data_IF_079120177328
#
_entry.id   IF_079120177328
#
_cell.length_a   1.000
_cell.length_b   1.000
_cell.length_c   1.000
_cell.angle_alpha   90.00
_cell.angle_beta   90.00
_cell.angle_gamma   90.00
#
_symmetry.space_group_name_H-M   'P 1'
#
loop_
_entity.id
_entity.type
_entity.pdbx_description
1 polymer ?
#
# COMPACT_ATOMS: atom_id res chain seq x y z
N UNK A 1 38.64 -1.91 -103.20
CA UNK A 1 39.56 -2.87 -102.56
C UNK A 1 40.20 -2.69 -101.33
N UNK A 2 40.44 -3.77 -100.87
CA UNK A 2 41.04 -3.62 -99.39
C UNK A 2 42.84 -3.07 -99.13
N UNK A 3 43.02 -2.91 -98.07
CA UNK A 3 43.20 -3.89 -96.74
C UNK A 3 43.16 -2.42 -95.87
N UNK A 4 43.72 -2.38 -94.28
CA UNK A 4 44.24 -3.68 -93.83
C UNK A 4 44.14 -3.16 -91.85
N UNK A 5 43.23 -3.72 -90.98
CA UNK A 5 43.76 -4.58 -90.00
C UNK A 5 44.75 -3.52 -88.48
N UNK A 6 43.94 -3.63 -87.36
CA UNK A 6 44.43 -3.83 -86.20
C UNK A 6 43.41 -3.03 -85.00
N UNK A 7 43.28 -3.81 -83.92
CA UNK A 7 43.77 -4.91 -82.79
C UNK A 7 42.93 -5.29 -81.74
N UNK A 8 42.66 -5.79 -80.68
CA UNK A 8 42.24 -6.82 -79.79
C UNK A 8 41.60 -5.69 -78.66
N UNK A 9 40.63 -5.39 -78.05
CA UNK A 9 40.34 -6.41 -77.13
C UNK A 9 39.02 -6.96 -76.16
N UNK A 10 39.13 -7.57 -75.20
CA UNK A 10 37.54 -8.11 -74.38
C UNK A 10 37.63 -7.55 -72.89
N UNK A 11 36.33 -7.65 -72.53
CA UNK A 11 35.95 -8.18 -71.40
C UNK A 11 34.74 -6.90 -70.78
N UNK A 12 34.07 -7.08 -69.99
CA UNK A 12 33.07 -8.18 -69.49
C UNK A 12 31.74 -7.41 -69.18
N UNK A 13 30.81 -8.41 -68.68
CA UNK A 13 29.72 -8.26 -67.84
C UNK A 13 29.89 -7.55 -66.55
N UNK A 14 29.11 -6.81 -66.43
CA UNK A 14 28.88 -6.16 -65.14
C UNK A 14 27.65 -6.33 -64.23
N UNK A 15 27.70 -7.22 -63.60
CA UNK A 15 26.27 -7.64 -62.50
C UNK A 15 26.50 -6.23 -61.53
N UNK A 16 25.19 -5.25 -61.46
CA UNK A 16 25.08 -4.26 -60.38
C UNK A 16 24.45 -4.43 -59.20
N UNK A 17 24.57 -4.94 -58.10
CA UNK A 17 24.63 -5.42 -57.10
C UNK A 17 24.13 -4.40 -56.21
N UNK A 18 23.00 -3.46 -56.54
CA UNK A 18 23.59 -2.20 -55.11
C UNK A 18 22.67 -2.41 -53.92
N UNK A 19 23.19 -2.44 -52.94
CA UNK A 19 22.80 -3.00 -51.77
C UNK A 19 21.76 -2.18 -51.13
N UNK A 20 20.46 -2.88 -50.72
CA UNK A 20 19.61 -2.24 -49.83
C UNK A 20 20.37 -1.77 -48.40
N UNK A 21 20.66 -1.08 -48.28
CA UNK A 21 21.53 -0.68 -47.02
C UNK A 21 20.31 -0.30 -46.07
N UNK A 22 19.20 -1.02 -45.59
CA UNK A 22 18.53 -1.36 -44.18
C UNK A 22 18.86 -0.46 -42.88
N UNK A 23 18.51 0.36 -42.81
CA UNK A 23 18.84 1.35 -41.67
C UNK A 23 18.54 0.22 -40.54
N UNK A 24 19.44 -0.19 -39.85
CA UNK A 24 19.88 -1.07 -38.30
C UNK A 24 19.38 0.32 -37.33
N UNK A 25 18.14 -0.29 -37.47
CA UNK A 25 17.54 0.18 -36.30
C UNK A 25 18.00 -0.30 -34.75
N UNK A 26 19.02 0.27 -33.89
CA UNK A 26 19.91 -0.24 -33.05
C UNK A 26 19.16 0.14 -32.09
N UNK A 27 18.36 -0.79 -31.54
CA UNK A 27 17.67 -1.17 -30.39
C UNK A 27 18.47 -0.80 -29.02
N UNK A 28 17.86 0.27 -28.50
CA UNK A 28 19.02 1.07 -27.21
C UNK A 28 19.63 -0.21 -26.61
N UNK A 29 20.94 -1.00 -26.41
CA UNK A 29 21.08 -1.61 -25.90
C UNK A 29 21.07 -1.01 -23.94
N UNK A 30 20.35 -1.67 -23.00
CA UNK A 30 20.13 -1.21 -21.64
C UNK A 30 21.34 -1.17 -20.51
N UNK A 31 22.19 0.22 -20.43
CA UNK A 31 23.31 0.54 -19.99
C UNK A 31 23.42 0.11 -18.49
N UNK A 32 22.09 -0.46 -17.76
CA UNK A 32 21.80 -0.93 -16.64
C UNK A 32 21.56 -2.38 -16.98
N UNK A 33 22.41 -3.50 -15.81
CA UNK A 33 22.01 -4.65 -15.97
C UNK A 33 21.03 -5.35 -14.59
N UNK A 34 20.05 -6.34 -15.37
CA UNK A 34 19.25 -6.53 -14.26
C UNK A 34 20.32 -7.91 -13.53
N UNK A 35 21.39 -7.77 -12.81
CA UNK A 35 21.96 -8.57 -12.47
C UNK A 35 21.57 -9.20 -10.93
N UNK A 36 20.51 -9.06 -10.26
CA UNK A 36 20.34 -9.17 -8.50
C UNK A 36 20.53 -8.44 -8.07
N UNK A 37 21.68 -7.43 -8.52
CA UNK A 37 22.08 -6.70 -6.83
C UNK A 37 21.40 -5.22 -6.74
N UNK A 38 21.84 -4.64 -5.53
CA UNK A 38 21.59 -3.32 -4.97
C UNK A 38 21.98 -2.43 -6.41
N UNK A 39 21.36 -1.82 -6.95
CA UNK A 39 22.29 -0.62 -8.32
C UNK A 39 22.53 0.20 -7.25
N UNK A 40 24.08 1.06 -7.40
CA UNK A 40 24.11 2.26 -7.01
C UNK A 40 24.11 3.06 -7.98
N UNK A 41 23.22 4.72 -7.07
CA UNK A 41 22.80 5.49 -8.09
C UNK A 41 23.51 6.69 -7.63
N UNK A 42 23.73 7.94 -8.74
CA UNK A 42 24.29 9.33 -8.12
C UNK A 42 23.57 10.08 -9.59
N UNK A 43 24.12 11.27 -9.15
CA UNK A 43 23.40 12.35 -9.85
C UNK A 43 23.35 12.56 -11.28
N UNK A 44 24.30 11.33 -12.15
CA UNK A 44 24.76 10.99 -13.27
C UNK A 44 23.55 9.80 -14.17
N UNK A 45 23.17 9.08 -13.44
CA UNK A 45 22.81 8.12 -14.15
C UNK A 45 20.95 7.86 -13.36
N UNK A 46 21.16 8.31 -12.02
CA UNK A 46 19.71 8.57 -11.37
C UNK A 46 18.41 8.77 -12.78
N UNK A 47 18.57 9.90 -12.98
CA UNK A 47 17.29 10.30 -14.27
C UNK A 47 16.91 9.05 -15.44
N UNK A 48 18.08 8.57 -15.44
CA UNK A 48 18.55 7.36 -16.74
C UNK A 48 17.76 5.90 -15.66
N UNK A 49 18.60 5.60 -14.49
CA UNK A 49 18.22 4.83 -14.08
C UNK A 49 16.28 4.46 -13.73
N UNK A 50 15.74 5.68 -13.62
CA UNK A 50 14.29 5.62 -13.44
C UNK A 50 13.34 6.18 -14.70
N UNK A 51 13.90 6.58 -15.44
CA UNK A 51 13.35 6.14 -17.08
C UNK A 51 13.59 5.09 -17.68
N UNK A 52 14.69 4.43 -17.01
CA UNK A 52 14.70 2.96 -17.87
C UNK A 52 14.17 1.79 -17.11
N UNK A 53 13.87 1.84 -16.11
CA UNK A 53 12.97 0.68 -15.63
C UNK A 53 11.20 0.43 -14.85
N UNK A 54 10.82 0.05 -15.19
CA UNK A 54 8.99 0.67 -14.76
C UNK A 54 8.88 0.28 -13.28
N UNK A 55 9.80 -0.41 -12.81
CA UNK A 55 10.01 -0.83 -11.29
C UNK A 55 10.93 -0.59 -10.83
N UNK A 56 11.74 0.42 -10.06
CA UNK A 56 12.74 0.97 -9.06
C UNK A 56 12.65 1.16 -7.76
N UNK A 57 12.76 0.56 -6.78
CA UNK A 57 12.88 0.74 -5.43
C UNK A 57 14.03 1.13 -5.44
N UNK A 58 14.39 2.23 -4.28
CA UNK A 58 15.70 3.21 -4.02
C UNK A 58 15.87 3.32 -2.38
N UNK A 59 16.54 3.35 -2.00
CA UNK A 59 16.88 3.37 -0.60
C UNK A 59 18.07 4.41 -0.48
N UNK A 60 17.59 6.13 -0.24
CA UNK A 60 17.71 7.52 -0.34
C UNK A 60 18.55 7.16 1.35
N UNK A 61 20.44 6.74 1.56
CA UNK A 61 20.93 6.65 2.65
C UNK A 61 21.96 7.67 2.55
N UNK A 62 22.40 7.40 4.38
CA UNK A 62 23.65 8.40 4.69
C UNK A 62 24.85 7.16 5.05
N UNK A 63 26.08 6.95 5.30
CA UNK A 63 27.02 6.22 5.11
C UNK A 63 27.23 6.43 6.49
N UNK A 64 26.78 6.98 7.39
CA UNK A 64 27.13 6.96 8.67
C UNK A 64 25.58 6.68 9.96
N UNK A 65 24.36 7.07 9.20
CA UNK A 65 23.67 6.51 9.46
C UNK A 65 23.26 4.91 10.06
N UNK A 66 22.72 4.68 11.43
CA UNK A 66 22.42 3.16 11.83
C UNK A 66 21.18 2.30 11.57
N UNK A 67 20.41 3.53 10.78
CA UNK A 67 18.98 2.55 10.05
C UNK A 67 19.43 2.32 8.57
N UNK A 68 20.00 2.84 8.40
CA UNK A 68 20.47 2.42 7.02
C UNK A 68 22.04 1.50 6.99
N UNK A 69 22.51 1.04 7.75
CA UNK A 69 23.19 -0.04 7.85
C UNK A 69 22.29 -0.97 8.62
N UNK A 70 21.54 -1.46 8.74
CA UNK A 70 20.73 -2.56 9.15
C UNK A 70 19.58 -2.71 7.95
N UNK A 71 19.18 -1.71 7.48
CA UNK A 71 18.47 -2.49 6.02
C UNK A 71 18.90 -2.54 4.88
N UNK A 72 21.04 -2.27 4.79
CA UNK A 72 21.10 -2.39 3.35
C UNK A 72 21.18 -3.99 3.31
N UNK A 73 21.64 -4.67 4.09
CA UNK A 73 21.87 -6.21 4.01
C UNK A 73 20.07 -7.11 4.48
N UNK A 74 19.57 -6.40 3.73
CA UNK A 74 17.77 -6.89 3.64
C UNK A 74 17.46 -6.54 2.21
N UNK A 75 18.37 -5.15 1.72
CA UNK A 75 18.17 -5.02 0.74
C UNK A 75 19.09 -5.63 -0.97
N UNK A 76 20.19 -6.31 -0.16
CA UNK A 76 20.86 -6.97 -0.52
C UNK A 76 20.11 -8.54 -0.80
N UNK A 77 19.43 -9.01 0.12
CA UNK A 77 18.67 -10.02 0.11
C UNK A 77 17.28 -10.03 -1.08
N UNK A 78 16.91 -8.88 -0.90
CA UNK A 78 15.53 -8.66 -1.65
C UNK A 78 16.10 -8.77 -2.92
N UNK A 79 16.95 -8.22 -3.21
CA UNK A 79 17.60 -7.58 -5.05
C UNK A 79 17.55 -8.91 -5.75
N UNK A 80 17.72 -9.89 -5.43
CA UNK A 80 17.81 -11.45 -6.45
C UNK A 80 16.27 -11.57 -6.62
N UNK A 81 15.46 -11.51 -5.58
CA UNK A 81 14.35 -12.20 -5.67
C UNK A 81 13.62 -10.90 -6.73
N UNK A 82 13.35 -10.12 -6.44
CA UNK A 82 12.68 -8.95 -6.82
C UNK A 82 13.01 -8.94 -8.27
N UNK A 83 14.60 -8.99 -8.54
CA UNK A 83 15.22 -8.85 -9.56
C UNK A 83 14.39 -10.40 -10.64
N UNK A 84 14.27 -10.74 -10.03
CA UNK A 84 13.79 -12.55 -10.51
C UNK A 84 12.19 -12.87 -11.05
N UNK A 85 11.72 -11.28 -10.33
CA UNK A 85 9.93 -11.47 -11.37
C UNK A 85 10.05 -11.30 -12.26
N UNK A 86 8.87 -12.19 -13.00
CA UNK A 86 8.09 -11.71 -14.37
C UNK A 86 8.41 -10.32 -14.77
N UNK A 87 8.02 -9.65 -13.84
CA UNK A 87 8.02 -7.99 -13.91
C UNK A 87 9.07 -7.71 -13.02
N UNK A 88 10.49 -7.81 -13.39
CA UNK A 88 11.41 -7.37 -12.19
C UNK A 88 11.38 -5.75 -11.70
N UNK A 89 11.72 -5.87 -10.18
CA UNK A 89 11.55 -4.37 -9.48
C UNK A 89 13.42 -4.30 -8.85
N UNK A 90 13.88 -3.64 -9.38
CA UNK A 90 15.81 -3.17 -9.53
C UNK A 90 15.06 -2.16 -8.04
N UNK A 91 16.02 -3.09 -7.17
CA UNK A 91 16.57 -2.72 -6.11
C UNK A 91 17.87 -1.05 -6.14
N UNK A 92 17.95 -0.91 -5.38
CA UNK A 92 19.13 0.53 -5.72
C UNK A 92 18.96 1.31 -4.52
N UNK A 93 19.91 1.90 -4.38
CA UNK A 93 20.52 2.69 -2.96
C UNK A 93 21.30 3.97 -3.86
N UNK A 94 21.15 4.99 -3.07
CA UNK A 94 21.95 6.43 -3.54
C UNK A 94 22.33 7.35 -2.21
N UNK A 95 23.40 7.98 -2.17
CA UNK A 95 23.90 8.07 -0.70
C UNK A 95 23.40 9.78 -0.73
N UNK A 96 22.32 10.34 -0.48
CA UNK A 96 21.91 11.15 -0.56
C UNK A 96 22.27 12.44 0.36
N UNK A 97 23.33 12.49 1.58
CA UNK A 97 24.04 12.77 2.16
C UNK A 97 25.32 13.67 1.25
N UNK A 98 25.28 12.86 0.38
CA UNK A 98 26.74 13.32 -0.39
C UNK A 98 25.82 14.11 -1.64
N UNK A 99 25.19 13.57 -2.75
CA UNK A 99 24.01 14.49 -3.55
C UNK A 99 22.79 14.88 -3.19
N UNK A 100 23.04 16.06 -2.14
CA UNK A 100 22.24 17.23 -1.64
C UNK A 100 21.34 17.47 -2.54
N UNK A 101 21.85 17.49 -3.85
CA UNK A 101 20.85 18.25 -4.53
C UNK A 101 19.61 17.45 -5.30
N UNK A 102 20.20 16.37 -5.26
CA UNK A 102 19.09 15.10 -5.57
C UNK A 102 18.24 14.86 -4.31
N UNK A 103 18.68 14.74 -3.09
CA UNK A 103 18.15 14.88 -1.72
C UNK A 103 17.01 15.63 -2.18
N UNK A 104 16.97 17.08 -2.16
CA UNK A 104 15.78 18.20 -2.01
C UNK A 104 15.21 17.90 -3.50
N UNK A 105 15.79 17.64 -4.45
CA UNK A 105 15.17 17.23 -5.84
C UNK A 105 13.57 16.59 -5.14
N UNK A 106 14.19 15.58 -4.39
CA UNK A 106 13.06 13.89 -4.12
C UNK A 106 12.51 13.70 -2.54
N UNK A 107 12.69 15.29 -1.99
CA UNK A 107 12.07 15.09 -0.76
C UNK A 107 12.72 14.63 0.32
N UNK A 108 13.92 14.35 0.16
CA UNK A 108 14.81 13.44 1.50
C UNK A 108 14.66 14.29 2.87
N UNK A 109 13.69 14.22 3.70
CA UNK A 109 14.52 14.92 5.15
C UNK A 109 14.94 14.14 5.94
N UNK A 110 14.96 13.08 5.62
CA UNK A 110 15.59 11.91 6.74
C UNK A 110 16.28 10.65 6.10
N UNK A 111 16.94 9.77 6.72
CA UNK A 111 17.50 8.36 6.52
C UNK A 111 17.05 7.52 7.33
N UNK A 112 17.29 6.52 6.48
CA UNK A 112 16.62 6.16 5.12
C UNK A 112 15.21 6.13 4.97
N UNK A 113 15.45 6.75 3.77
CA UNK A 113 14.08 6.89 2.81
C UNK A 113 13.79 6.37 1.98
N UNK A 114 12.81 5.74 1.31
CA UNK A 114 12.86 5.17 0.83
C UNK A 114 11.41 5.18 -0.48
N UNK A 115 11.93 4.94 -1.39
CA UNK A 115 10.68 5.49 -2.66
C UNK A 115 10.68 4.21 -3.53
N UNK A 116 9.66 3.65 -4.02
CA UNK A 116 9.15 2.94 -4.83
C UNK A 116 8.90 3.87 -5.93
N UNK A 117 9.50 3.89 -7.35
CA UNK A 117 8.94 4.70 -8.78
C UNK A 117 8.40 3.49 -9.18
N UNK A 118 7.39 3.98 -10.07
CA UNK A 118 6.27 2.40 -10.54
C UNK A 118 5.81 3.81 -12.34
N UNK A 119 6.92 3.49 -13.13
CA UNK A 119 7.05 4.31 -14.36
C UNK A 119 7.15 5.59 -14.43
N UNK A 120 8.44 5.62 -13.60
CA UNK A 120 8.91 7.17 -12.79
C UNK A 120 8.62 7.71 -12.22
N UNK A 121 6.70 7.34 -11.19
CA UNK A 121 6.00 7.52 -10.61
C UNK A 121 6.43 7.38 -9.23
N UNK A 122 6.88 8.49 -8.23
CA UNK A 122 7.34 7.95 -6.77
C UNK A 122 6.21 7.75 -6.16
N UNK A 123 6.84 7.31 -4.96
CA UNK A 123 5.88 6.61 -3.83
C UNK A 123 6.57 6.37 -2.41
N UNK A 124 6.43 7.09 -2.20
CA UNK A 124 7.14 6.98 -0.48
C UNK A 124 6.68 5.26 -0.06
N UNK A 125 7.91 5.03 1.04
CA UNK A 125 7.46 3.61 1.37
C UNK A 125 7.45 3.24 2.97
N UNK A 126 6.49 3.08 3.67
CA UNK A 126 6.38 2.95 5.04
C UNK A 126 6.41 1.60 5.63
N UNK A 127 6.54 0.25 4.68
CA UNK A 127 6.83 -0.98 4.53
C UNK A 127 7.23 -1.97 5.35
N UNK A 128 7.52 -3.13 5.97
CA UNK A 128 8.87 -3.57 6.59
C UNK A 128 9.37 -3.63 5.78
N UNK A 129 10.85 -3.84 6.55
CA UNK A 129 12.36 -3.72 6.55
C UNK A 129 12.80 -5.03 6.51
N UNK A 130 12.83 -6.00 6.76
CA UNK A 130 13.04 -7.57 6.53
C UNK A 130 12.82 -7.86 5.19
N UNK A 131 13.71 -8.98 4.47
CA UNK A 131 13.90 -8.74 3.21
C UNK A 131 12.78 -9.15 2.62
N UNK A 132 12.41 -11.02 3.67
CA UNK A 132 11.02 -11.29 3.09
C UNK A 132 9.59 -10.87 2.89
N UNK A 133 9.94 -9.94 4.12
CA UNK A 133 8.06 -9.02 4.39
C UNK A 133 8.50 -8.09 2.98
N UNK A 134 9.56 -7.45 2.65
CA UNK A 134 9.80 -6.29 1.73
C UNK A 134 9.46 -7.07 0.47
N UNK A 135 10.04 -7.86 0.44
CA UNK A 135 9.57 -8.90 -1.16
C UNK A 135 8.01 -8.94 -1.26
N UNK A 136 7.21 -9.57 -0.20
CA UNK A 136 5.87 -9.95 -0.45
C UNK A 136 5.01 -8.33 -0.54
N UNK A 137 5.54 -7.06 0.26
CA UNK A 137 5.22 -5.94 0.03
C UNK A 137 5.03 -5.66 -1.42
N UNK A 138 6.65 -5.33 -1.69
CA UNK A 138 7.16 -4.45 -3.13
C UNK A 138 6.04 -5.58 -4.45
N UNK A 139 6.31 -7.13 -4.10
CA UNK A 139 5.41 -7.75 -5.49
C UNK A 139 4.26 -7.26 -5.55
N UNK A 140 3.81 -6.81 -4.33
CA UNK A 140 2.07 -6.06 -5.25
C UNK A 140 2.02 -5.13 -6.08
N UNK A 141 3.41 -4.30 -6.22
CA UNK A 141 2.75 -3.01 -7.45
C UNK A 141 3.08 -3.93 -8.61
N UNK A 142 3.95 -4.89 -8.81
CA UNK A 142 3.99 -6.15 -10.02
C UNK A 142 3.05 -6.89 -10.55
N UNK A 143 2.34 -7.32 -9.54
CA UNK A 143 1.17 -8.38 -9.49
C UNK A 143 -0.16 -8.03 -10.26
N UNK A 144 -1.18 -8.96 -11.13
CA UNK A 144 -1.89 -8.46 -11.97
C UNK A 144 -3.18 -7.74 -10.88
N UNK A 145 -3.54 -6.94 -11.87
CA UNK A 145 -4.55 -6.37 -11.49
C UNK A 145 -6.05 -6.98 -10.33
N UNK A 146 -6.24 -7.92 -10.72
CA UNK A 146 -7.01 -9.02 -10.45
C UNK A 146 -6.47 -10.87 -10.62
N UNK A 147 -6.36 -11.45 -9.35
CA UNK A 147 -5.81 -12.74 -9.73
C UNK A 147 -6.74 -13.39 -10.06
N UNK A 148 -6.93 -14.62 -10.53
CA UNK A 148 -7.40 -15.39 -10.82
C UNK A 148 -7.21 -17.04 -10.00
N UNK A 149 -8.07 -17.19 -9.54
CA UNK A 149 -7.81 -18.38 -8.54
C UNK A 149 -8.59 -19.64 -8.85
N UNK A 150 -8.49 -20.79 -8.81
CA UNK A 150 -8.81 -21.99 -9.77
C UNK A 150 -8.72 -23.08 -8.60
N UNK A 151 -8.59 -23.11 -7.26
CA UNK A 151 -8.72 -24.06 -6.56
C UNK A 151 -8.61 -23.47 -4.96
N UNK A 152 -9.28 -24.41 -4.26
CA UNK A 152 -8.88 -23.72 -2.41
C UNK A 152 -7.46 -23.87 -2.47
N UNK A 153 -6.57 -24.28 -3.01
CA UNK A 153 -5.01 -24.32 -3.21
C UNK A 153 -4.72 -23.10 -3.67
N UNK A 154 -4.86 -23.08 -4.75
CA UNK A 154 -4.73 -21.24 -5.26
C UNK A 154 -5.17 -20.13 -3.98
N UNK A 155 -6.55 -20.68 -3.68
CA UNK A 155 -7.12 -19.24 -2.75
C UNK A 155 -6.32 -19.24 -1.34
N UNK A 156 -5.43 -20.19 -0.94
CA UNK A 156 -4.70 -20.18 -0.05
C UNK A 156 -3.14 -19.62 0.01
N UNK A 157 -2.97 -20.19 -0.84
CA UNK A 157 -1.31 -19.81 -1.60
C UNK A 157 -1.65 -18.34 -1.97
N UNK A 158 -2.78 -17.70 -2.61
CA UNK A 158 -3.06 -16.55 -2.54
C UNK A 158 -2.66 -15.60 -1.25
N UNK A 159 -3.82 -16.02 -0.29
CA UNK A 159 -3.81 -15.06 0.77
C UNK A 159 -2.23 -14.95 1.41
N UNK A 160 -1.52 -16.37 1.64
CA UNK A 160 -0.30 -16.10 2.33
C UNK A 160 0.43 -15.49 1.49
N UNK A 161 0.49 -15.67 0.22
CA UNK A 161 1.41 -14.83 -0.68
C UNK A 161 1.36 -12.98 -0.86
N UNK A 162 0.02 -12.86 -0.37
CA UNK A 162 -0.25 -11.48 0.00
C UNK A 162 -0.16 -10.38 0.87
N UNK A 163 0.21 -11.47 2.12
CA UNK A 163 0.65 -11.19 3.68
C UNK A 163 -0.18 -10.46 4.13
N UNK A 164 -0.13 -10.09 5.40
CA UNK A 164 -0.83 -9.26 6.18
C UNK A 164 -1.11 -7.97 6.10
N UNK A 165 0.26 -6.46 5.07
CA UNK A 165 -0.23 -5.36 4.98
C UNK A 165 -1.11 -5.16 4.32
N UNK A 166 -1.68 -5.25 3.50
CA UNK A 166 -2.88 -5.20 2.29
C UNK A 166 -3.95 -5.71 2.49
N UNK A 167 -5.28 -5.06 2.85
CA UNK A 167 -6.84 -6.10 2.78
C UNK A 167 -6.63 -6.42 1.14
N UNK A 168 -7.51 -7.67 0.99
CA UNK A 168 -7.63 -8.67 0.79
C UNK A 168 -9.28 -9.21 -0.10
N UNK A 169 -9.13 -8.55 -1.20
CA UNK A 169 -10.95 -8.60 -2.04
C UNK A 169 -10.60 -10.21 -2.61
N UNK A 170 -11.63 -11.05 -2.75
CA UNK A 170 -11.70 -12.08 -2.77
C UNK A 170 -13.29 -12.40 -3.62
N UNK A 171 -13.61 -12.93 -4.81
CA UNK A 171 -14.44 -12.35 -5.65
C UNK A 171 -15.07 -13.77 -5.94
N UNK A 172 -16.63 -14.34 -5.08
CA UNK A 172 -16.82 -15.97 -5.05
C UNK A 172 -17.92 -15.57 -5.99
N UNK A 173 -18.10 -16.58 -7.25
CA UNK A 173 -18.65 -16.67 -8.49
C UNK A 173 -19.05 -14.93 -9.14
N UNK A 174 -17.91 -14.28 -9.11
CA UNK A 174 -17.77 -12.79 -9.78
C UNK A 174 -16.86 -13.12 -10.92
N UNK A 175 -17.57 -12.29 -12.18
CA UNK A 175 -16.40 -11.95 -13.02
C UNK A 175 -15.12 -11.34 -12.73
N UNK A 176 -13.81 -11.47 -13.29
CA UNK A 176 -13.26 -10.66 -13.21
C UNK A 176 -13.56 -8.96 -13.70
N UNK A 177 -14.00 -8.41 -14.83
CA UNK A 177 -14.54 -7.85 -15.58
C UNK A 177 -15.13 -6.71 -14.34
N UNK A 178 -15.78 -7.70 -13.67
CA UNK A 178 -17.05 -6.61 -12.82
C UNK A 178 -15.86 -5.77 -11.32
N UNK A 179 -14.63 -6.40 -11.35
CA UNK A 179 -14.14 -5.44 -10.56
C UNK A 179 -12.72 -4.95 -11.26
N UNK A 180 -12.24 -5.03 -11.89
CA UNK A 180 -11.48 -5.11 -12.71
C UNK A 180 -10.85 -3.43 -12.78
N UNK A 181 -11.96 -2.06 -12.64
CA UNK A 181 -12.35 -1.21 -12.91
C UNK A 181 -11.44 -0.44 -11.70
N UNK A 182 -11.99 -0.77 -10.80
CA UNK A 182 -12.01 -0.55 -8.92
C UNK A 182 -10.48 -1.25 -9.25
N UNK A 183 -9.92 -2.64 -9.35
CA UNK A 183 -9.02 -3.43 -8.87
C UNK A 183 -7.49 -2.51 -9.46
N UNK A 184 -7.49 -1.71 -10.71
CA UNK A 184 -6.71 -0.83 -11.01
C UNK A 184 -6.59 0.40 -10.30
N UNK A 185 -8.04 0.84 -10.27
CA UNK A 185 -8.10 1.97 -8.93
C UNK A 185 -7.12 1.76 -7.65
N UNK A 186 -7.50 0.69 -7.04
CA UNK A 186 -7.05 0.55 -5.92
C UNK A 186 -5.91 -0.47 -5.52
N UNK A 187 -4.99 -0.77 -6.69
CA UNK A 187 -4.00 -1.38 -7.46
C UNK A 187 -2.95 -0.96 -5.67
N UNK A 188 -2.65 0.18 -5.46
CA UNK A 188 -1.65 0.46 -4.38
C UNK A 188 -2.13 0.43 -3.25
N UNK A 189 -3.56 0.07 -2.65
CA UNK A 189 -4.25 0.22 -1.55
C UNK A 189 -4.75 -1.24 -1.16
N UNK A 190 -5.42 -2.29 -2.12
CA UNK A 190 -5.85 -3.61 -1.64
C UNK A 190 -4.90 -4.37 -2.80
N UNK A 191 -5.38 -6.33 -2.50
CA UNK A 191 -5.13 -7.05 -3.35
C UNK A 191 -6.74 -7.57 -3.70
N UNK A 192 -6.70 -8.18 -5.11
CA UNK A 192 -8.26 -8.58 -5.50
C UNK A 192 -7.81 -9.44 -5.94
N UNK A 193 -8.72 -10.30 -6.45
CA UNK A 193 -8.72 -11.96 -7.13
C UNK A 193 -10.28 -12.28 -7.09
N UNK A 194 -10.80 -12.88 -8.21
CA UNK A 194 -11.88 -13.65 -8.30
C UNK A 194 -11.74 -15.48 -8.35
N UNK A 195 -12.49 -16.14 -7.75
CA UNK A 195 -12.54 -17.43 -7.41
C UNK A 195 -13.27 -17.93 -8.71
N UNK A 196 -12.61 -18.89 -9.43
CA UNK A 196 -13.40 -19.70 -10.61
C UNK A 196 -14.00 -20.91 -9.97
N UNK A 197 -13.06 -21.62 -9.08
CA UNK A 197 -13.23 -22.53 -8.69
C UNK A 197 -13.24 -23.02 -7.13
N UNK A 198 -13.83 -23.47 -6.17
CA UNK A 198 -14.12 -23.14 -4.86
C UNK A 198 -14.87 -24.56 -4.47
N UNK A 199 -14.76 -24.88 -3.28
CA UNK A 199 -15.40 -26.02 -2.52
C UNK A 199 -16.68 -25.47 -1.97
N UNK A 200 -17.98 -25.89 -1.94
CA UNK A 200 -19.20 -25.44 -1.49
C UNK A 200 -18.75 -25.35 0.33
N UNK A 201 -17.99 -26.07 0.96
CA UNK A 201 -17.41 -26.41 2.57
C UNK A 201 -16.43 -25.05 3.06
N UNK A 202 -16.00 -24.20 2.01
CA UNK A 202 -15.04 -22.99 2.87
C UNK A 202 -15.39 -22.21 3.79
N UNK A 203 -14.97 -23.08 4.96
CA UNK A 203 -15.17 -22.88 6.48
C UNK A 203 -14.80 -21.37 6.81
N UNK A 204 -13.96 -21.06 5.91
CA UNK A 204 -12.66 -20.24 6.67
C UNK A 204 -13.19 -18.56 6.48
N UNK A 205 -14.62 -18.46 5.12
CA UNK A 205 -14.43 -17.15 4.53
C UNK A 205 -16.47 -17.19 5.07
N UNK A 206 -17.20 -17.73 5.78
CA UNK A 206 -18.14 -17.31 6.36
C UNK A 206 -19.15 -16.54 5.42
N UNK A 207 -19.25 -17.22 4.23
CA UNK A 207 -20.59 -17.02 2.72
C UNK A 207 -21.39 -17.77 2.73
N UNK A 208 -22.90 -17.33 2.42
CA UNK A 208 -24.05 -18.45 2.67
C UNK A 208 -24.57 -18.61 0.93
N UNK A 209 -24.00 -17.81 0.00
CA UNK A 209 -24.43 -17.59 -0.98
C UNK A 209 -23.58 -17.18 -1.93
N UNK A 210 -23.24 -17.01 -3.56
CA UNK A 210 -22.54 -16.17 -4.34
C UNK A 210 -23.75 -15.78 -4.96
N UNK A 211 -23.42 -14.58 -6.17
CA UNK A 211 -21.96 -14.27 -5.86
C UNK A 211 -21.76 -12.79 -4.72
N UNK A 212 -20.55 -13.40 -4.23
CA UNK A 212 -19.92 -12.61 -3.02
C UNK A 212 -19.03 -11.94 -3.36
N UNK A 213 -18.48 -10.48 -2.62
CA UNK A 213 -17.00 -10.12 -2.32
C UNK A 213 -16.74 -10.28 -0.97
N UNK A 214 -15.64 -10.93 -1.18
CA UNK A 214 -15.08 -10.76 0.63
C UNK A 214 -13.98 -9.89 0.92
N UNK A 215 -13.83 -9.18 1.62
CA UNK A 215 -12.74 -8.47 2.02
C UNK A 215 -12.22 -8.71 3.61
N UNK A 216 -10.90 -9.29 3.88
CA UNK A 216 -10.35 -9.39 4.64
C UNK A 216 -9.29 -8.68 4.96
N UNK A 217 -8.93 -7.96 6.63
CA UNK A 217 -7.22 -7.58 6.83
C UNK A 217 -6.74 -8.33 7.78
N UNK A 218 -5.96 -9.13 7.22
CA UNK A 218 -5.31 -10.49 7.66
C UNK A 218 -4.60 -9.86 9.02
N UNK A 219 -4.01 -8.44 9.44
CA UNK A 219 -3.38 -8.18 10.13
C UNK A 219 -3.90 -8.28 11.66
N UNK A 220 -5.42 -7.58 11.34
CA UNK A 220 -6.40 -7.36 12.28
C UNK A 220 -7.76 -8.85 12.44
N UNK A 221 -7.46 -9.74 11.64
CA UNK A 221 -8.50 -11.03 11.90
C UNK A 221 -9.78 -10.60 11.66
N UNK A 222 -9.99 -9.46 10.55
CA UNK A 222 -10.96 -9.19 10.39
C UNK A 222 -11.42 -9.79 8.87
N UNK A 223 -12.73 -10.03 8.48
CA UNK A 223 -13.30 -10.51 7.33
C UNK A 223 -14.91 -9.49 7.27
N UNK A 224 -15.19 -9.08 5.78
CA UNK A 224 -16.50 -8.81 6.09
C UNK A 224 -17.16 -8.96 4.61
N UNK A 225 -18.33 -9.26 4.18
CA UNK A 225 -19.14 -10.31 3.40
C UNK A 225 -20.04 -9.15 2.63
N UNK A 226 -19.68 -8.73 1.05
CA UNK A 226 -21.08 -7.81 0.24
C UNK A 226 -21.49 -8.92 -0.61
N UNK A 227 -22.67 -8.97 -0.76
CA UNK A 227 -23.47 -9.77 -1.11
C UNK A 227 -24.29 -8.81 -2.57
N UNK A 228 -23.87 -7.71 -2.91
CA UNK A 228 -24.53 -6.75 -3.67
C UNK A 228 -25.52 -6.16 -3.48
N UNK A 229 -25.79 -5.01 -4.04
CA UNK A 229 -25.85 -5.35 -5.67
C UNK A 229 -24.50 -5.15 -6.50
N UNK A 230 -24.28 -5.52 -6.99
CA UNK A 230 -22.86 -5.54 -8.11
C UNK A 230 -22.84 -4.27 -9.50
N UNK A 231 -23.31 -3.61 -8.50
CA UNK A 231 -22.95 -2.10 -9.56
C UNK A 231 -21.92 -1.33 -9.35
N UNK A 232 -20.97 -0.48 -9.78
CA UNK A 232 -19.61 -0.05 -9.87
C UNK A 232 -19.78 0.92 -8.34
N UNK A 233 -21.23 1.84 -8.27
CA UNK A 233 -21.05 2.80 -7.07
C UNK A 233 -20.99 2.23 -5.95
N UNK A 234 -22.10 1.09 -5.74
CA UNK A 234 -21.97 0.08 -4.32
C UNK A 234 -20.70 -0.91 -4.14
N UNK A 235 -20.54 -1.18 -5.03
CA UNK A 235 -18.71 -2.29 -5.27
C UNK A 235 -18.05 -1.41 -5.01
N UNK A 236 -18.06 -0.29 -5.38
CA UNK A 236 -16.94 0.67 -4.75
C UNK A 236 -16.64 1.38 -3.84
N UNK A 237 -18.22 1.70 -3.53
CA UNK A 237 -18.46 2.52 -1.75
C UNK A 237 -18.14 1.19 -0.65
N UNK A 238 -18.49 0.19 -0.95
CA UNK A 238 -18.00 -1.40 -0.33
C UNK A 238 -16.32 -1.51 -0.24
N UNK A 239 -16.06 -1.47 -1.33
CA UNK A 239 -14.14 -1.53 -1.20
C UNK A 239 -13.29 -0.45 -0.24
N UNK A 240 -14.06 0.98 -0.45
CA UNK A 240 -13.78 2.27 0.19
C UNK A 240 -13.79 1.92 1.24
N UNK A 241 -14.92 1.78 1.80
CA UNK A 241 -14.92 1.09 3.37
C UNK A 241 -14.39 -0.10 4.03
N UNK A 242 -13.82 -0.80 3.17
CA UNK A 242 -12.95 -2.17 3.49
C UNK A 242 -11.59 -1.97 3.09
N UNK A 243 -11.16 -0.83 2.52
CA UNK A 243 -9.61 -0.50 2.61
C UNK A 243 -9.11 -0.46 4.10
N UNK A 244 -9.67 -0.07 5.20
CA UNK A 244 -9.32 -0.30 6.48
C UNK A 244 -9.92 -1.35 7.21
N UNK A 245 -8.97 -2.11 8.49
CA UNK A 245 -10.41 -2.54 9.09
C UNK A 245 -11.42 -1.86 10.14
N UNK A 246 -12.36 -2.58 10.73
CA UNK A 246 -13.48 -1.72 11.55
C UNK A 246 -12.97 -1.33 12.50
N UNK A 247 -11.98 -1.17 13.38
CA UNK A 247 -10.87 -0.56 13.97
C UNK A 247 -9.64 -0.53 14.24
N UNK A 248 -8.81 0.82 14.08
CA UNK A 248 -7.52 1.13 13.30
C UNK A 248 -6.53 1.34 14.82
N UNK A 249 -5.53 0.83 15.12
CA UNK A 249 -5.01 1.10 15.91
C UNK A 249 -4.17 2.13 15.41
N UNK A 250 -3.75 3.86 16.07
CA UNK A 250 -3.68 4.59 15.96
C UNK A 250 -2.10 4.76 15.71
N UNK A 251 -1.04 5.26 15.42
CA UNK A 251 0.48 5.20 15.09
C UNK A 251 0.55 5.87 14.23
N UNK A 252 2.34 6.27 14.01
CA UNK A 252 2.57 7.01 12.96
C UNK A 252 2.18 6.16 11.48
N UNK A 253 2.09 5.11 11.10
CA UNK A 253 1.71 4.43 9.91
C UNK A 253 0.47 4.50 9.49
N UNK A 254 -0.61 4.05 10.48
CA UNK A 254 -2.38 4.29 10.29
C UNK A 254 -2.13 5.72 9.98
N UNK A 255 -1.41 6.70 10.81
CA UNK A 255 -2.04 8.23 10.71
C UNK A 255 -2.00 8.67 9.47
N UNK A 256 -0.23 8.25 8.56
CA UNK A 256 0.10 8.38 7.17
C UNK A 256 -1.63 7.49 6.35
N UNK A 257 -1.79 6.98 6.49
CA UNK A 257 -2.97 6.04 5.85
C UNK A 257 -4.44 6.49 5.40
N UNK A 258 -4.33 7.43 7.38
CA UNK A 258 -6.06 8.17 6.71
C UNK A 258 -5.62 8.89 6.14
N UNK A 259 -4.46 10.30 5.99
CA UNK A 259 -3.99 11.26 5.33
C UNK A 259 -5.46 11.47 3.95
N UNK A 260 -5.95 10.29 3.19
CA UNK A 260 -6.47 10.76 1.90
C UNK A 260 -7.90 10.29 2.28
N UNK A 261 -8.48 10.29 3.74
CA UNK A 261 -9.59 10.03 4.13
C UNK A 261 -10.49 11.08 4.60
N UNK A 262 -11.90 11.26 4.33
CA UNK A 262 -12.44 12.52 4.78
C UNK A 262 -13.88 12.02 5.91
N UNK A 263 -14.22 11.02 6.07
CA UNK A 263 -14.72 10.52 7.33
C UNK A 263 -14.07 10.58 8.64
N UNK A 264 -14.70 11.57 9.31
CA UNK A 264 -14.25 11.71 10.88
C UNK A 264 -14.13 10.49 11.85
N UNK A 265 -12.92 10.63 12.49
CA UNK A 265 -12.29 9.37 13.48
C UNK A 265 -12.85 9.86 14.41
N UNK A 266 -13.80 8.67 15.27
CA UNK A 266 -14.00 8.00 16.72
C UNK A 266 -12.90 7.62 17.61
N UNK A 267 -12.40 8.48 17.99
CA UNK A 267 -10.69 8.02 18.05
C UNK A 267 -11.31 7.17 19.91
N UNK A 268 -10.44 6.55 20.62
CA UNK A 268 -11.10 5.92 21.89
C UNK A 268 -9.33 5.87 22.21
N UNK A 269 -9.27 6.86 23.48
CA UNK A 269 -7.84 6.89 24.44
C UNK A 269 -7.94 5.93 25.21
N UNK A 270 -7.22 5.06 25.83
CA UNK A 270 -6.70 3.91 26.86
C UNK A 270 -5.85 4.27 27.13
N UNK A 271 -5.55 3.71 28.43
CA UNK A 271 -4.35 3.80 29.27
C UNK A 271 -3.31 2.15 28.66
N UNK A 272 -3.60 1.25 28.27
CA UNK A 272 -2.85 0.14 27.70
C UNK A 272 -3.02 -0.56 26.58
N UNK A 273 -3.09 -0.27 25.23
CA UNK A 273 -4.09 -1.36 24.44
C UNK A 273 -3.22 -2.57 24.25
N UNK A 274 -2.81 -2.88 24.90
CA UNK A 274 -2.32 -4.57 25.03
C UNK A 274 -2.94 -5.21 25.91
N UNK A 275 -3.89 -4.11 27.25
CA UNK A 275 -4.77 -5.08 28.09
C UNK A 275 -5.84 -5.63 27.81
N UNK A 276 -6.47 -6.91 28.90
CA UNK A 276 -7.68 -7.31 28.35
C UNK A 276 -8.81 -6.58 28.60
N UNK A 277 -8.72 -5.47 29.47
CA UNK A 277 -10.16 -4.16 29.25
C UNK A 277 -10.38 -3.85 27.55
N UNK A 278 -9.02 -3.04 27.26
CA UNK A 278 -8.94 -2.69 26.11
C UNK A 278 -9.40 -3.55 24.79
N UNK A 279 -8.69 -4.89 25.18
CA UNK A 279 -8.92 -5.92 23.83
C UNK A 279 -10.64 -5.93 24.17
N UNK A 280 -11.43 -6.03 25.11
CA UNK A 280 -12.61 -6.57 25.13
C UNK A 280 -13.61 -5.32 24.84
N UNK A 281 -13.32 -3.66 24.39
CA UNK A 281 -13.51 -2.71 24.42
C UNK A 281 -13.56 -2.96 23.45
N UNK A 282 -12.36 -3.11 22.28
CA UNK A 282 -12.25 -3.00 20.91
C UNK A 282 -13.21 -3.91 20.45
N UNK A 283 -13.70 -5.29 20.83
CA UNK A 283 -14.56 -5.84 20.52
C UNK A 283 -15.90 -5.01 20.25
N UNK A 284 -16.11 -4.52 20.80
CA UNK A 284 -17.52 -3.44 20.74
C UNK A 284 -17.07 -2.24 20.18
N UNK A 285 -16.32 -1.96 19.61
CA UNK A 285 -15.69 -0.77 19.18
C UNK A 285 -16.30 -1.20 17.90
N UNK A 286 -15.93 -2.31 17.48
CA UNK A 286 -15.48 -3.21 16.07
C UNK A 286 -17.16 -3.11 15.97
N UNK A 287 -17.76 -3.56 16.73
CA UNK A 287 -19.35 -3.38 16.54
C UNK A 287 -20.41 -2.70 16.34
N UNK A 288 -19.91 -1.24 16.89
CA UNK A 288 -20.35 0.10 16.79
C UNK A 288 -19.91 0.50 15.13
N UNK A 289 -18.21 0.07 14.91
CA UNK A 289 -18.15 0.82 13.25
C UNK A 289 -18.74 -0.06 11.95
N UNK A 290 -19.04 -1.19 12.38
CA UNK A 290 -19.83 -2.23 11.67
C UNK A 290 -21.19 -1.28 11.23
N UNK A 291 -21.76 -0.82 11.98
CA UNK A 291 -23.16 0.17 11.47
C UNK A 291 -22.95 1.66 11.64
N UNK A 292 -21.67 2.08 11.07
CA UNK A 292 -21.41 3.17 11.34
C UNK A 292 -19.82 3.45 10.53
N UNK A 293 -20.47 2.82 9.22
CA UNK A 293 -19.18 3.00 8.17
C UNK A 293 -18.65 4.44 7.68
N UNK A 294 -19.49 5.45 7.51
CA UNK A 294 -19.70 7.04 7.83
C UNK A 294 -18.27 7.65 8.56
N UNK A 295 -18.85 6.78 9.46
CA UNK A 295 -17.00 7.25 10.82
C UNK A 295 -15.95 6.04 10.19
N UNK A 296 -14.68 6.86 10.67
CA UNK A 296 -13.33 5.64 11.07
C UNK A 296 -13.59 5.40 12.35
N UNK A 297 -13.28 4.23 12.71
CA UNK A 297 -13.06 4.31 14.41
C UNK A 297 -11.43 3.67 14.76
N UNK A 298 -11.15 4.31 15.40
CA UNK A 298 -9.53 4.24 15.92
C UNK A 298 -9.06 4.15 18.01
N UNK A 299 -8.21 3.34 18.03
CA UNK A 299 -7.56 3.44 19.12
C UNK A 299 -6.71 4.03 19.83
N UNK A 300 -6.17 4.47 20.61
CA UNK A 300 -4.44 4.35 21.35
C UNK A 300 -4.42 4.18 22.54
N UNK A 301 -3.24 3.38 23.29
CA UNK A 301 -2.87 3.48 24.08
C UNK A 301 -1.51 4.43 24.85
N UNK A 302 -2.07 4.60 25.51
CA UNK A 302 -0.99 6.00 26.10
C UNK A 302 0.22 5.10 26.55
N UNK A 303 0.34 4.37 27.09
CA UNK A 303 1.47 3.92 26.91
C UNK A 303 2.43 3.61 25.47
N UNK A 304 1.49 3.52 24.31
CA UNK A 304 2.22 2.98 23.41
C UNK A 304 2.29 4.51 22.36
N UNK A 305 1.74 5.55 22.64
CA UNK A 305 1.95 7.03 21.77
C UNK A 305 1.09 8.30 22.97
N UNK A 306 1.95 7.93 23.90
CA UNK A 306 2.07 9.45 24.99
C UNK A 306 1.39 10.87 24.84
N UNK A 307 3.05 11.06 23.37
CA UNK A 307 2.52 12.22 23.35
C UNK A 307 1.17 12.76 22.27
N UNK A 308 0.37 11.67 21.40
CA UNK A 308 -0.37 11.67 20.84
C UNK A 308 -1.85 11.48 21.62
N UNK A 309 -1.68 10.97 22.61
CA UNK A 309 -2.45 11.28 23.69
C UNK A 309 -2.48 12.99 24.18
N UNK A 310 -1.72 13.01 24.53
CA UNK A 310 -1.45 14.26 25.49
C UNK A 310 -2.09 15.70 24.23
N UNK A 311 -1.70 15.62 23.20
CA UNK A 311 -2.37 16.37 21.71
C UNK A 311 -3.73 16.55 22.25
N UNK A 312 -4.80 15.52 22.63
CA UNK A 312 -6.11 15.51 23.27
C UNK A 312 -6.81 16.13 25.08
N UNK A 313 -5.38 16.27 25.01
CA UNK A 313 -6.04 16.68 26.53
C UNK A 313 -6.22 15.19 27.16
N UNK A 314 -5.36 14.65 27.45
CA UNK A 314 -5.01 13.55 28.26
C UNK A 314 -3.62 13.74 29.09
N UNK A 315 -3.90 13.57 30.15
CA UNK A 315 -2.93 13.60 31.66
C UNK A 315 -2.85 12.55 32.40
N UNK A 316 -2.14 12.56 33.39
CA UNK A 316 -1.88 11.31 34.61
C UNK A 316 -3.14 11.75 35.53
N UNK A 317 -4.18 12.20 35.12
CA UNK A 317 -5.37 12.48 35.95
C UNK A 317 -6.90 12.01 35.24
N UNK A 318 -6.36 11.94 34.20
CA UNK A 318 -7.73 11.86 32.83
C UNK A 318 -8.24 10.41 33.47
N UNK A 319 -9.40 10.02 33.50
CA UNK A 319 -10.32 8.92 33.21
C UNK A 319 -10.29 8.63 32.16
N UNK A 320 -9.96 7.72 31.76
CA UNK A 320 -9.86 6.54 30.82
C UNK A 320 -10.49 4.96 30.91
N UNK A 321 -11.22 4.35 29.46
CA UNK A 321 -10.74 5.17 28.40
C UNK A 321 -11.63 6.05 28.16
N UNK A 322 -11.25 6.91 27.09
CA UNK A 322 -11.99 8.78 26.69
C UNK A 322 -11.79 8.79 25.21
N UNK A 323 -13.27 8.97 25.07
CA UNK A 323 -13.76 9.47 22.94
C UNK A 323 -13.91 10.67 22.79
N UNK A 324 -13.22 11.12 21.84
CA UNK A 324 -13.47 11.97 20.96
C UNK A 324 -14.14 11.84 19.09
N UNK A 325 -14.32 13.10 18.80
CA UNK A 325 -14.36 12.84 17.40
C UNK A 325 -13.59 13.46 16.60
N UNK A 326 -12.51 13.26 15.67
CA UNK A 326 -11.44 13.96 15.53
C UNK A 326 -11.56 14.00 14.09
N UNK A 327 -11.05 15.09 13.41
CA UNK A 327 -10.93 15.66 11.63
C UNK A 327 -10.06 15.08 11.03
N UNK A 328 -8.77 14.19 11.31
CA UNK A 328 -7.59 13.89 10.96
C UNK A 328 -6.63 15.05 10.60
N UNK A 329 -7.17 16.36 11.56
CA UNK A 329 -5.71 17.01 11.58
C UNK A 329 -5.58 17.98 12.36
N UNK A 330 -6.55 19.03 12.78
CA UNK A 330 -6.14 19.56 13.78
C UNK A 330 -7.74 19.95 14.73
N UNK A 331 -8.63 19.48 14.42
CA UNK A 331 -9.73 19.90 15.33
C UNK A 331 -10.45 18.45 15.38
N UNK A 332 -10.86 18.64 17.17
CA UNK A 332 -11.21 17.55 17.73
C UNK A 332 -12.65 18.01 18.27
N UNK A 333 -13.64 17.23 18.50
CA UNK A 333 -15.02 17.36 19.13
C UNK A 333 -15.05 16.08 20.56
N UNK A 334 -15.86 17.03 21.48
CA UNK A 334 -15.87 16.03 23.14
C UNK A 334 -17.77 15.89 23.05
N UNK A 335 -17.84 14.91 22.82
CA UNK A 335 -19.52 14.94 23.33
C UNK A 335 -19.93 14.87 24.94
N UNK A 336 -20.95 16.10 24.97
CA UNK A 336 -21.24 16.68 26.32
C UNK A 336 -22.10 15.02 27.54
N UNK A 337 -21.09 14.88 28.42
CA UNK A 337 -21.08 13.85 28.98
C UNK A 337 -21.15 12.32 28.96
N UNK A 338 -20.79 12.35 27.96
CA UNK A 338 -20.19 11.27 26.88
C UNK A 338 -18.50 11.04 27.00
N UNK A 339 -17.92 11.66 27.72
CA UNK A 339 -16.66 11.65 26.84
C UNK A 339 -15.68 10.33 27.53
N UNK A 340 -15.81 10.03 28.73
CA UNK A 340 -15.85 8.52 29.18
C UNK A 340 -16.43 7.32 29.24
N UNK A 341 -15.41 5.80 29.28
CA UNK A 341 -16.20 5.00 29.34
C UNK A 341 -16.03 4.31 30.76
N UNK A 342 -17.51 4.04 31.30
CA UNK A 342 -17.28 3.16 32.47
C UNK A 342 -17.31 1.92 32.35
N UNK A 343 -16.85 0.74 32.85
CA UNK A 343 -17.00 -0.38 33.14
C UNK A 343 -18.11 -1.50 33.08
N UNK A 344 -19.49 -0.37 33.21
CA UNK A 344 -20.80 -1.22 32.88
C UNK A 344 -21.23 -0.54 31.57
N UNK A 345 -21.19 -1.53 31.04
CA UNK A 345 -21.56 -1.33 29.49
C UNK A 345 -21.37 -0.66 28.48
N UNK A 346 -20.15 -0.71 27.97
CA UNK A 346 -19.56 -0.14 27.02
C UNK A 346 -20.36 0.41 25.85
N UNK A 347 -21.40 -0.53 25.47
CA UNK A 347 -21.98 -0.58 24.34
C UNK A 347 -22.86 0.50 24.24
N UNK A 348 -24.46 0.54 25.43
CA UNK A 348 -25.18 1.83 25.52
C UNK A 348 -23.90 2.78 25.66
N UNK A 349 -22.95 3.12 25.96
CA UNK A 349 -22.59 4.07 26.07
C UNK A 349 -21.60 4.49 24.53
N UNK A 350 -20.87 4.14 23.96
CA UNK A 350 -20.46 4.25 22.55
C UNK A 350 -21.65 4.78 21.89
N UNK A 351 -23.19 4.06 21.89
CA UNK A 351 -24.04 4.54 21.17
C UNK A 351 -24.56 5.87 21.94
N UNK A 352 -24.71 6.06 22.94
CA UNK A 352 -24.71 7.25 23.23
C UNK A 352 -23.67 8.25 22.94
N UNK A 353 -23.11 8.11 22.72
CA UNK A 353 -21.41 8.99 22.66
C UNK A 353 -21.79 9.41 21.02
N UNK A 354 -22.66 8.52 19.93
CA UNK A 354 -22.53 8.55 18.74
C UNK A 354 -24.09 9.17 18.50
N UNK A 355 -24.81 9.12 19.32
CA UNK A 355 -26.27 9.84 18.92
C UNK A 355 -25.82 10.87 19.62
N UNK A 356 -24.87 11.60 20.99
CA UNK A 356 -24.87 13.00 21.15
C UNK A 356 -24.03 13.59 20.21
N UNK A 357 -23.07 13.11 19.70
CA UNK A 357 -22.43 13.46 18.11
C UNK A 357 -23.56 13.81 17.57
N UNK A 358 -24.12 12.86 16.31
CA UNK A 358 -24.68 13.22 15.75
C UNK A 358 -25.74 14.01 15.82
N UNK A 359 -26.49 14.81 17.18
CA UNK A 359 -27.64 15.40 17.62
C UNK A 359 -26.76 17.09 17.59
N UNK A 360 -25.67 16.86 17.85
CA UNK A 360 -24.20 18.09 17.84
C UNK A 360 -24.49 18.86 19.18
N UNK A 361 -24.54 17.38 19.98
CA UNK A 361 -24.19 17.65 21.32
C UNK A 361 -22.75 17.05 22.25
N UNK A 362 -21.82 18.94 21.62
CA UNK A 362 -21.05 18.35 21.47
C UNK A 362 -20.13 20.04 21.90
N UNK A 363 -18.73 19.58 22.23
CA UNK A 363 -17.64 20.91 22.58
C UNK A 363 -16.61 20.43 21.49
N UNK A 364 -16.50 21.48 20.57
CA UNK A 364 -15.39 21.39 19.64
C UNK A 364 -14.22 22.17 20.49
N UNK A 365 -13.22 21.54 19.85
CA UNK A 365 -11.62 22.12 20.41
C UNK A 365 -10.51 21.68 19.64
N UNK A 366 -9.36 22.09 19.80
CA UNK A 366 -8.30 22.24 18.96
C UNK A 366 -6.88 21.37 19.46
N UNK A 367 -6.86 20.98 18.90
CA UNK A 367 -5.02 19.86 18.92
C UNK A 367 -4.15 20.97 19.93
N UNK A 368 -3.49 20.60 20.81
CA UNK A 368 -2.40 21.24 21.07
C UNK A 368 -0.88 21.42 20.07
N UNK A 369 -0.83 21.46 19.36
CA UNK A 369 0.35 21.65 18.85
C UNK A 369 1.53 22.29 19.53
N UNK A 370 1.86 21.26 19.94
CA UNK A 370 3.63 21.99 20.87
C UNK A 370 4.33 22.43 19.76
N UNK A 371 5.02 23.68 20.35
CA UNK A 371 5.76 24.92 19.01
C UNK A 371 7.04 24.22 18.89
#
# INVERSE_FOLDING_TARGET
MPPSIRLFSVFPFLLLLLLIISPTINASENPFKVDGKVLELDESNFDASISTFDYIFVDFYAPWCGHCKRLAPELDKAAPVLAGLKKPIIVAKVNADKYKCLACKHEIDGYPTLKIFVHGVSTEYYGPRPADLLVRFLTKFVAPDVAILDSDSAISEFVEAAGTHFPIFIGFGLNESMISNLAVKYKKKAWFSVAKEFSDNMTSYDFDKVPALIATHPAHNEQSIFYGPFEDKFLEDYIKQSLLPLVLPINEDSLRSLKDDKRKIVLTIMEDETDEKSNNLIKVLKSAASANRDLIFGYVGVKQFEDFAESFEVYKKTQLPKMIVWDGNEEYYTVIGSESIGESDPGTQILKFLEGYREGSVIQKRIRVQP
#
